data_IF_745022243268
#
_entry.id   IF_745022243268
#
_cell.length_a   1.000
_cell.length_b   1.000
_cell.length_c   1.000
_cell.angle_alpha   90.00
_cell.angle_beta   90.00
_cell.angle_gamma   90.00
#
_symmetry.space_group_name_H-M   'P 1'
#
loop_
_entity.id
_entity.type
_entity.pdbx_description
1 polymer ?
#
# COMPACT_ATOMS: atom_id res chain seq x y z
N UNK A 1 -37.43 -47.01 5.64
CA UNK A 1 -37.26 -46.26 6.70
C UNK A 1 -36.72 -45.17 6.54
N UNK A 2 -37.84 -43.87 6.78
CA UNK A 2 -38.05 -42.84 6.35
C UNK A 2 -37.42 -42.39 7.98
N UNK A 3 -36.24 -41.52 8.02
CA UNK A 3 -35.92 -41.11 9.01
C UNK A 3 -36.66 -39.07 8.72
N UNK A 4 -38.03 -39.14 9.77
CA UNK A 4 -38.87 -37.92 10.21
C UNK A 4 -37.77 -37.43 11.22
N UNK A 5 -36.95 -36.48 10.21
CA UNK A 5 -36.71 -34.96 10.97
C UNK A 5 -37.74 -34.38 11.38
N UNK A 6 -38.25 -34.29 12.99
CA UNK A 6 -39.25 -33.77 13.85
C UNK A 6 -39.34 -32.25 13.81
N UNK A 7 -39.03 -31.72 11.98
CA UNK A 7 -38.55 -30.18 12.54
C UNK A 7 -40.65 -30.11 10.95
N UNK A 8 -41.31 -29.46 11.73
CA UNK A 8 -42.87 -28.90 11.05
C UNK A 8 -42.26 -27.98 9.95
N UNK A 9 -42.88 -28.47 9.07
CA UNK A 9 -43.08 -27.72 7.51
C UNK A 9 -43.22 -25.97 7.34
N UNK A 10 -43.61 -25.42 8.07
CA UNK A 10 -44.13 -24.13 8.41
C UNK A 10 -43.37 -23.71 9.25
N UNK A 11 -42.32 -23.86 10.24
CA UNK A 11 -41.72 -23.07 11.52
C UNK A 11 -40.34 -22.52 10.82
N UNK A 12 -40.10 -21.10 10.54
CA UNK A 12 -38.79 -21.10 9.88
C UNK A 12 -37.60 -21.25 10.93
N UNK A 13 -37.08 -22.22 10.63
CA UNK A 13 -35.83 -22.10 11.58
C UNK A 13 -34.44 -21.13 11.59
N UNK A 14 -34.47 -20.25 12.61
CA UNK A 14 -33.31 -19.50 12.62
C UNK A 14 -33.33 -18.91 14.26
N UNK A 15 -32.64 -17.64 14.09
CA UNK A 15 -33.06 -16.81 15.85
C UNK A 15 -33.04 -15.29 15.01
N UNK A 16 -33.64 -15.07 15.49
CA UNK A 16 -34.45 -13.20 15.53
C UNK A 16 -33.59 -12.96 16.40
N UNK A 17 -32.99 -11.81 16.47
CA UNK A 17 -32.36 -10.68 17.68
C UNK A 17 -33.25 -9.32 17.21
N UNK A 18 -33.41 -8.65 18.13
CA UNK A 18 -34.74 -7.54 17.72
C UNK A 18 -34.14 -6.58 18.95
N UNK A 19 -33.47 -5.24 18.61
CA UNK A 19 -33.19 -4.57 19.54
C UNK A 19 -34.18 -3.33 19.29
N UNK A 20 -35.41 -2.91 20.13
CA UNK A 20 -35.89 -1.93 19.54
C UNK A 20 -35.55 -0.62 20.64
N UNK A 21 -35.22 -0.11 21.84
CA UNK A 21 -34.88 0.99 22.38
C UNK A 21 -33.20 1.12 22.46
N UNK A 22 -33.52 1.99 20.92
CA UNK A 22 -31.88 2.43 20.73
C UNK A 22 -32.40 3.92 21.10
N UNK A 23 -30.41 3.93 21.48
CA UNK A 23 -30.79 5.53 22.11
C UNK A 23 -30.64 6.42 21.09
N UNK A 24 -30.76 7.84 21.32
CA UNK A 24 -31.48 8.55 20.20
C UNK A 24 -30.47 8.57 19.43
N UNK A 25 -28.82 8.46 19.40
CA UNK A 25 -27.32 9.11 19.04
C UNK A 25 -27.25 7.59 18.36
N UNK A 26 -27.70 6.51 18.63
CA UNK A 26 -27.57 4.96 17.83
C UNK A 26 -28.32 5.49 16.56
N UNK A 27 -29.74 5.36 16.98
CA UNK A 27 -30.71 5.67 15.57
C UNK A 27 -30.53 6.21 14.70
N UNK A 28 -29.50 7.56 15.09
CA UNK A 28 -29.27 8.78 13.97
C UNK A 28 -28.19 8.28 12.99
N UNK A 29 -27.07 7.71 14.09
CA UNK A 29 -26.17 7.22 13.37
C UNK A 29 -26.51 5.28 12.10
N UNK A 30 -27.59 4.49 12.35
CA UNK A 30 -27.70 3.70 12.03
C UNK A 30 -29.05 4.25 10.60
N UNK A 31 -29.31 5.39 11.08
CA UNK A 31 -29.62 6.57 9.45
C UNK A 31 -29.11 6.91 8.83
N UNK A 32 -28.02 7.10 9.12
CA UNK A 32 -26.73 7.56 8.08
C UNK A 32 -26.41 6.90 7.41
N UNK A 33 -26.16 7.30 6.14
CA UNK A 33 -25.62 6.74 4.98
C UNK A 33 -23.96 6.53 4.70
N UNK A 34 -23.34 7.32 5.60
CA UNK A 34 -21.77 6.94 5.69
C UNK A 34 -21.62 5.92 7.10
N UNK A 35 -22.47 5.71 7.78
CA UNK A 35 -22.40 4.53 8.50
C UNK A 35 -22.78 3.70 7.97
N UNK A 36 -23.58 3.14 7.51
CA UNK A 36 -24.04 1.96 6.25
C UNK A 36 -22.97 1.69 6.01
N UNK A 37 -22.33 2.40 4.79
CA UNK A 37 -21.40 2.07 4.12
C UNK A 37 -20.29 1.37 5.32
N UNK A 38 -19.69 1.94 6.09
CA UNK A 38 -18.62 1.63 6.66
C UNK A 38 -19.00 0.03 7.55
N UNK A 39 -20.49 0.30 8.12
CA UNK A 39 -20.93 -1.14 8.47
C UNK A 39 -20.89 -2.37 7.10
N UNK A 40 -21.29 -1.95 6.02
CA UNK A 40 -21.19 -2.56 4.80
C UNK A 40 -19.96 -3.32 4.92
N UNK A 41 -18.78 -2.33 4.66
CA UNK A 41 -17.15 -2.93 4.29
C UNK A 41 -16.44 -2.95 5.12
N UNK A 42 -16.84 -3.46 6.88
CA UNK A 42 -16.40 -3.64 8.20
C UNK A 42 -17.12 -5.11 8.10
N UNK A 43 -18.38 -5.36 8.11
CA UNK A 43 -18.66 -6.99 7.51
C UNK A 43 -18.57 -7.61 6.68
N UNK A 44 -18.21 -6.83 5.18
CA UNK A 44 -17.63 -7.33 3.98
C UNK A 44 -15.96 -8.04 4.55
N UNK A 45 -15.31 -7.67 5.47
CA UNK A 45 -14.00 -7.79 5.71
C UNK A 45 -14.01 -9.75 6.91
N UNK A 46 -14.74 -8.76 8.07
CA UNK A 46 -14.84 -10.01 8.89
C UNK A 46 -15.51 -10.96 8.69
N UNK A 47 -16.32 -11.32 7.66
CA UNK A 47 -17.33 -12.33 7.19
C UNK A 47 -16.66 -12.48 5.91
N UNK A 48 -15.28 -12.14 5.32
CA UNK A 48 -14.66 -12.60 4.48
C UNK A 48 -14.83 -14.00 4.15
N UNK A 49 -14.31 -15.01 5.50
CA UNK A 49 -13.84 -16.58 4.74
C UNK A 49 -15.88 -16.88 5.04
N UNK A 50 -16.68 -16.30 5.45
CA UNK A 50 -18.48 -16.52 5.80
C UNK A 50 -18.56 -16.40 4.45
N UNK A 51 -18.26 -15.27 4.11
CA UNK A 51 -18.90 -15.40 2.20
C UNK A 51 -18.66 -15.80 1.60
N UNK A 52 -17.17 -15.86 1.52
CA UNK A 52 -16.50 -17.29 0.60
C UNK A 52 -16.97 -18.68 0.35
N UNK A 53 -17.58 -19.01 1.90
CA UNK A 53 -18.07 -20.14 2.07
C UNK A 53 -19.69 -20.15 1.86
N UNK A 54 -19.93 -19.35 1.04
CA UNK A 54 -21.30 -19.08 0.93
C UNK A 54 -22.72 -19.06 1.84
N UNK A 55 -22.00 -18.37 2.91
CA UNK A 55 -22.85 -17.47 3.64
C UNK A 55 -23.07 -16.28 3.67
N UNK A 56 -24.49 -16.51 3.02
CA UNK A 56 -25.52 -14.88 2.83
C UNK A 56 -25.31 -14.04 3.57
N UNK A 57 -24.96 -12.97 3.55
CA UNK A 57 -25.40 -12.20 5.02
C UNK A 57 -25.95 -10.67 3.99
N UNK A 58 -26.96 -10.27 4.47
CA UNK A 58 -27.18 -8.94 3.89
C UNK A 58 -27.40 -7.95 4.71
N UNK A 59 -27.37 -6.74 4.21
CA UNK A 59 -27.32 -5.21 5.10
C UNK A 59 -28.73 -4.13 4.91
N UNK A 60 -29.88 -4.27 5.41
CA UNK A 60 -31.20 -3.86 4.89
C UNK A 60 -31.13 -3.71 3.27
N UNK A 61 -31.17 -5.49 3.04
CA UNK A 61 -31.38 -6.29 1.73
C UNK A 61 -30.44 -5.76 0.47
N UNK A 62 -29.32 -5.30 1.03
CA UNK A 62 -28.64 -5.52 0.05
C UNK A 62 -27.36 -6.40 0.07
N UNK A 63 -27.07 -7.75 -0.57
CA UNK A 63 -26.32 -8.79 -0.40
C UNK A 63 -24.74 -8.42 -0.36
N UNK A 64 -23.99 -8.69 1.17
CA UNK A 64 -23.11 -8.60 1.13
C UNK A 64 -22.30 -9.47 0.40
N UNK A 65 -21.52 -8.86 -0.83
CA UNK A 65 -20.55 -9.42 -1.65
C UNK A 65 -19.14 -9.37 -1.35
N UNK A 66 -18.20 -10.45 -1.02
CA UNK A 66 -16.94 -10.64 -0.67
C UNK A 66 -16.29 -9.66 -1.49
N UNK A 67 -16.17 -8.21 -1.12
CA UNK A 67 -14.93 -7.67 -1.69
C UNK A 67 -13.50 -8.38 -1.69
N UNK A 68 -12.76 -8.59 -2.92
CA UNK A 68 -11.51 -9.11 -2.47
C UNK A 68 -10.40 -8.07 -2.12
N UNK A 69 -10.57 -7.78 -0.78
CA UNK A 69 -9.31 -7.33 -0.08
C UNK A 69 -8.22 -8.21 -0.64
N UNK A 70 -7.48 -7.56 -1.52
CA UNK A 70 -5.87 -8.36 -2.14
C UNK A 70 -5.34 -7.62 -2.36
N UNK A 71 -4.22 -8.06 -2.86
CA UNK A 71 -2.85 -7.59 -3.50
C UNK A 71 -2.60 -8.14 -4.85
N UNK A 72 -2.00 -7.20 -5.73
CA UNK A 72 -1.48 -8.21 -6.85
C UNK A 72 -0.18 -8.74 -6.49
N UNK A 73 -0.11 -10.33 -6.77
CA UNK A 73 0.40 -10.99 -6.35
C UNK A 73 0.60 -12.35 -7.63
N UNK A 74 2.01 -12.91 -8.10
CA UNK A 74 2.26 -13.67 -9.03
C UNK A 74 3.78 -14.27 -8.66
N UNK A 75 4.30 -15.19 -9.26
CA UNK A 75 5.33 -16.11 -9.14
C UNK A 75 6.89 -15.03 -8.87
N UNK A 76 6.63 -13.67 -9.92
CA UNK A 76 8.03 -12.65 -9.44
C UNK A 76 7.38 -11.37 -8.94
N UNK A 77 6.28 -10.89 -8.50
CA UNK A 77 5.70 -9.71 -7.63
C UNK A 77 5.14 -10.56 -6.43
N UNK A 78 5.77 -10.97 -5.38
CA UNK A 78 5.05 -11.34 -4.18
C UNK A 78 4.96 -9.90 -3.00
N UNK A 79 3.98 -9.53 -2.73
CA UNK A 79 3.71 -8.81 -1.75
C UNK A 79 4.15 -9.52 -0.08
N UNK A 80 4.10 -8.30 0.92
CA UNK A 80 4.70 -8.56 2.17
C UNK A 80 3.75 -8.98 2.85
N UNK A 81 3.82 -10.51 4.14
CA UNK A 81 3.35 -10.94 4.98
C UNK A 81 4.18 -11.12 6.21
N UNK A 82 3.72 -11.07 6.94
CA UNK A 82 3.99 -10.45 8.33
C UNK A 82 3.39 -11.19 9.62
N UNK A 83 3.45 -11.90 10.10
CA UNK A 83 2.58 -12.54 11.88
C UNK A 83 3.60 -12.57 12.51
N UNK A 84 3.45 -11.95 13.90
CA UNK A 84 3.79 -11.99 14.80
C UNK A 84 2.82 -11.57 16.48
N UNK A 85 3.61 -12.17 17.27
CA UNK A 85 2.73 -12.12 18.65
C UNK A 85 3.81 -11.17 19.64
N UNK A 86 2.78 -10.45 20.32
CA UNK A 86 3.54 -9.78 20.96
C UNK A 86 3.17 -9.86 22.58
N UNK A 87 3.78 -9.72 23.62
CA UNK A 87 3.30 -9.99 24.84
C UNK A 87 2.86 -8.54 25.64
N UNK A 88 1.88 -8.28 25.85
CA UNK A 88 1.32 -6.57 26.49
C UNK A 88 1.13 -6.65 28.04
N UNK A 89 1.73 -6.72 28.89
CA UNK A 89 1.06 -7.08 30.70
C UNK A 89 0.49 -7.59 30.46
N UNK A 90 0.76 -9.25 30.56
CA UNK A 90 0.45 -10.60 30.94
C UNK A 90 -0.84 -11.01 30.18
N UNK A 91 -0.75 -10.39 28.80
CA UNK A 91 -1.38 -10.79 27.18
C UNK A 91 -1.05 -10.61 26.22
N UNK A 92 -1.55 -11.38 24.55
CA UNK A 92 -0.53 -11.45 23.56
C UNK A 92 -1.72 -10.93 22.80
N UNK A 93 -1.26 -10.11 22.18
CA UNK A 93 -1.54 -9.09 20.95
C UNK A 93 -1.15 -9.77 19.63
N UNK A 94 -1.86 -10.65 18.57
CA UNK A 94 -1.52 -11.10 17.92
C UNK A 94 -1.62 -10.03 16.84
N UNK A 95 -0.31 -9.84 15.99
CA UNK A 95 -0.51 -8.74 14.37
C UNK A 95 0.21 -9.42 13.76
N UNK A 96 -0.98 -9.57 12.38
CA UNK A 96 -0.85 -9.51 10.91
C UNK A 96 -0.62 -8.08 10.09
N UNK A 97 0.00 -8.65 9.21
CA UNK A 97 0.36 -7.29 8.28
C UNK A 97 0.67 -7.68 6.83
N UNK A 98 -0.40 -7.15 6.13
CA UNK A 98 -0.05 -7.26 4.60
C UNK A 98 0.61 -5.72 4.10
N UNK A 99 1.41 -5.97 3.09
CA UNK A 99 1.56 -4.97 2.58
C UNK A 99 2.04 -5.05 0.69
N UNK A 100 1.93 -3.96 -0.28
CA UNK A 100 2.12 -4.88 -1.81
C UNK A 100 0.91 -3.61 -2.68
N UNK A 101 1.26 -4.00 -3.78
CA UNK A 101 0.38 -2.89 -4.48
C UNK A 101 -1.03 -3.74 -4.78
N UNK A 102 -2.44 -2.99 -5.50
CA UNK A 102 -3.06 -3.47 -6.00
C UNK A 102 -3.59 -2.45 -7.24
N UNK A 103 -4.60 -2.20 -8.07
CA UNK A 103 -5.00 -1.73 -8.86
C UNK A 103 -4.48 0.15 -8.26
N UNK A 104 -4.69 1.17 -9.32
CA UNK A 104 -4.19 2.08 -9.04
C UNK A 104 -5.99 2.51 -9.05
N UNK A 105 -5.71 3.41 -7.45
CA UNK A 105 -6.89 3.93 -6.54
C UNK A 105 -6.51 5.25 -5.38
N UNK A 106 -6.30 6.27 -5.84
CA UNK A 106 -5.61 7.29 -4.80
C UNK A 106 -6.70 7.34 -3.70
N UNK A 107 -7.69 7.45 -3.62
CA UNK A 107 -8.61 7.33 -2.20
C UNK A 107 -8.81 5.76 -1.33
N UNK A 108 -8.37 4.15 -2.21
CA UNK A 108 -7.85 3.73 -1.36
C UNK A 108 -6.38 3.32 -0.86
N UNK A 109 -5.59 4.47 -1.52
CA UNK A 109 -3.90 3.91 -1.09
C UNK A 109 -3.95 4.86 -0.02
N UNK A 110 -3.03 3.60 1.13
CA UNK A 110 -2.58 3.79 2.53
C UNK A 110 -2.97 2.57 3.44
N UNK A 111 -2.43 2.92 4.67
CA UNK A 111 -2.55 1.78 5.30
C UNK A 111 -4.45 1.66 6.02
N UNK A 112 -5.08 0.52 5.88
CA UNK A 112 -5.73 0.02 6.96
C UNK A 112 -5.78 -0.96 8.49
N UNK A 113 -5.49 -0.06 8.98
CA UNK A 113 -5.90 -0.66 10.23
C UNK A 113 -7.05 -1.27 11.30
N UNK A 114 -7.15 -2.39 11.66
CA UNK A 114 -8.26 -3.25 12.31
C UNK A 114 -7.30 -3.75 13.55
N UNK A 115 -8.90 -3.43 14.71
CA UNK A 115 -8.49 -3.58 15.85
C UNK A 115 -9.33 -4.63 15.95
N UNK A 116 -9.21 -6.29 16.48
CA UNK A 116 -10.27 -7.14 16.65
C UNK A 116 -11.55 -6.95 15.71
N UNK A 117 -11.20 -7.05 14.44
CA UNK A 117 -12.28 -7.14 13.28
C UNK A 117 -12.56 -5.60 12.66
N UNK A 118 -12.67 -4.69 13.93
CA UNK A 118 -12.89 -3.40 13.53
C UNK A 118 -12.32 -2.88 12.60
N UNK A 119 -12.78 -1.58 11.61
CA UNK A 119 -11.84 -0.79 11.36
C UNK A 119 -11.12 0.26 11.86
N UNK A 120 -10.04 0.85 11.85
CA UNK A 120 -10.17 1.97 12.87
C UNK A 120 -9.48 3.19 11.76
N UNK A 121 -8.62 2.68 11.08
CA UNK A 121 -8.32 3.97 9.94
C UNK A 121 -8.12 3.05 8.50
N UNK A 122 -9.11 4.01 7.45
CA UNK A 122 -9.25 3.80 6.84
C UNK A 122 -8.17 4.57 5.38
N UNK A 123 -7.58 3.41 4.70
CA UNK A 123 -6.23 4.31 3.61
C UNK A 123 -5.77 5.49 4.32
N UNK A 124 -5.41 5.01 5.36
CA UNK A 124 -4.61 6.33 6.08
C UNK A 124 -3.35 6.34 5.17
N UNK A 125 -2.91 7.99 5.38
CA UNK A 125 -1.91 8.58 4.86
C UNK A 125 -0.72 9.49 5.38
N UNK A 126 -1.24 9.54 6.60
CA UNK A 126 -1.15 10.15 7.67
C UNK A 126 0.71 9.90 8.51
N UNK A 127 0.70 10.72 9.33
CA UNK A 127 2.33 10.05 10.20
C UNK A 127 1.28 8.88 10.84
N UNK A 128 0.28 8.62 11.38
CA UNK A 128 0.05 7.47 12.30
C UNK A 128 0.79 6.46 11.63
N UNK A 129 0.18 6.30 10.47
CA UNK A 129 0.82 4.46 9.75
C UNK A 129 2.16 4.99 9.41
N UNK A 130 2.64 5.87 9.32
CA UNK A 130 4.40 5.93 8.29
C UNK A 130 3.94 7.27 7.53
N UNK A 131 3.46 7.52 7.15
CA UNK A 131 3.68 8.50 6.10
C UNK A 131 4.29 9.84 6.86
N UNK A 132 4.96 10.21 6.08
CA UNK A 132 5.05 11.95 6.32
C UNK A 132 3.83 12.98 6.00
N UNK A 133 3.65 13.94 6.59
CA UNK A 133 3.12 14.65 6.87
C UNK A 133 2.89 15.72 5.83
N UNK A 134 2.49 16.84 5.00
CA UNK A 134 2.70 17.51 3.89
C UNK A 134 3.07 18.92 4.53
N UNK A 135 4.24 19.30 4.11
CA UNK A 135 4.95 20.36 4.55
C UNK A 135 5.55 20.65 5.81
N UNK A 136 6.41 19.53 6.14
CA UNK A 136 7.09 18.80 7.52
C UNK A 136 8.79 18.98 6.43
N UNK A 137 9.75 19.85 6.70
CA UNK A 137 11.03 20.09 6.06
C UNK A 137 11.85 18.36 6.50
N UNK A 138 12.43 17.85 5.63
CA UNK A 138 12.96 16.51 5.51
C UNK A 138 14.05 16.20 6.23
N UNK A 139 14.73 16.99 7.61
CA UNK A 139 15.52 16.72 8.20
C UNK A 139 15.47 15.69 9.38
N UNK A 140 14.40 15.20 10.01
CA UNK A 140 14.02 14.07 10.07
C UNK A 140 14.83 13.12 9.67
N UNK A 141 15.91 11.94 9.77
CA UNK A 141 16.97 10.80 9.69
C UNK A 141 15.99 9.97 9.44
N UNK A 142 14.13 9.43 10.18
CA UNK A 142 13.26 8.88 10.38
C UNK A 142 11.67 9.54 9.55
N UNK A 143 11.90 10.32 8.75
CA UNK A 143 11.00 10.62 8.40
C UNK A 143 10.56 9.91 7.24
N UNK A 144 9.06 9.34 7.25
CA UNK A 144 8.36 8.68 6.01
C UNK A 144 7.89 9.30 4.60
N UNK A 145 8.08 8.80 3.87
CA UNK A 145 7.52 9.26 2.87
C UNK A 145 5.89 10.13 2.69
N UNK A 146 6.27 11.23 1.87
CA UNK A 146 5.01 12.56 1.80
C UNK A 146 4.30 11.48 0.70
N UNK A 147 2.79 11.50 0.88
CA UNK A 147 2.06 10.73 -0.30
C UNK A 147 2.02 11.25 -1.72
N UNK A 148 2.14 11.12 -2.40
CA UNK A 148 2.39 11.08 -3.82
C UNK A 148 1.51 9.89 -4.44
N UNK A 149 0.99 11.09 -5.52
CA UNK A 149 -0.32 10.03 -6.69
C UNK A 149 0.00 8.60 -7.52
N UNK A 150 1.50 9.11 -6.97
CA UNK A 150 2.90 7.49 -7.64
C UNK A 150 2.41 6.26 -7.15
N UNK A 151 2.02 6.83 -5.31
CA UNK A 151 1.85 5.47 -4.78
C UNK A 151 0.79 5.42 -4.66
N UNK A 152 -0.51 5.77 -5.54
CA UNK A 152 -2.08 5.30 -5.81
C UNK A 152 -2.31 3.45 -5.71
N UNK A 153 -1.25 2.73 -6.19
CA UNK A 153 -1.88 1.41 -6.03
C UNK A 153 -1.15 0.73 -4.68
N UNK A 154 -0.68 1.77 -3.73
CA UNK A 154 -0.23 1.51 -2.53
C UNK A 154 -1.39 0.78 -1.48
N UNK A 155 -1.24 -0.96 -1.02
CA UNK A 155 -2.37 -1.09 -0.17
C UNK A 155 -1.29 -1.72 1.06
N UNK A 156 -1.40 -1.14 2.07
CA UNK A 156 -1.33 -1.95 3.55
C UNK A 156 -2.17 -2.55 4.45
N UNK A 157 -2.20 -3.67 5.00
CA UNK A 157 -3.27 -4.12 6.17
C UNK A 157 -2.49 -4.16 7.15
N UNK A 158 -3.03 -4.16 8.53
CA UNK A 158 -2.65 -4.24 9.63
C UNK A 158 -3.83 -4.65 10.53
N UNK A 159 -3.72 -5.77 10.85
CA UNK A 159 -4.39 -6.45 12.22
C UNK A 159 -3.65 -6.49 13.72
N UNK A 160 -4.82 -6.00 14.25
CA UNK A 160 -4.31 -6.25 16.02
C UNK A 160 -5.23 -7.44 16.51
N UNK A 161 -5.13 -8.13 17.07
CA UNK A 161 -6.29 -9.18 17.64
C UNK A 161 -5.58 -9.39 19.12
N UNK A 162 -6.35 -9.72 20.10
CA UNK A 162 -6.20 -10.05 21.42
C UNK A 162 -7.58 -10.05 22.00
N UNK A 163 -7.84 -11.40 23.08
CA UNK A 163 -8.61 -11.41 24.27
C UNK A 163 -8.57 -10.34 24.89
N UNK A 164 -7.75 -10.02 25.60
CA UNK A 164 -8.02 -8.58 26.61
C UNK A 164 -7.61 -7.14 25.47
N UNK A 165 -9.18 -6.72 24.97
CA UNK A 165 -9.38 -5.35 24.00
C UNK A 165 -8.68 -4.34 24.78
N UNK A 166 -8.28 -4.17 26.22
CA UNK A 166 -7.55 -3.34 26.65
C UNK A 166 -6.14 -2.64 26.00
N UNK A 167 -5.53 -3.72 25.50
CA UNK A 167 -4.29 -4.23 25.31
C UNK A 167 -3.97 -3.98 23.70
N UNK A 168 -5.14 -3.41 22.72
CA UNK A 168 -5.38 -3.01 21.74
C UNK A 168 -4.86 -1.06 21.38
N UNK A 169 -3.89 -0.92 20.41
CA UNK A 169 -3.61 0.69 20.29
C UNK A 169 -4.83 0.81 19.94
N UNK A 170 -5.84 1.31 20.24
CA UNK A 170 -6.90 2.05 19.92
C UNK A 170 -7.33 3.37 21.23
N UNK A 171 -7.77 4.20 20.19
CA UNK A 171 -7.95 5.10 21.75
C UNK A 171 -9.51 4.80 22.25
N UNK A 172 -9.77 5.42 23.15
CA UNK A 172 -10.41 5.48 24.10
C UNK A 172 -12.15 5.61 23.71
N UNK A 173 -12.32 6.35 22.51
CA UNK A 173 -13.43 6.26 21.70
C UNK A 173 -13.14 5.25 20.77
N UNK A 174 -12.16 4.77 20.34
CA UNK A 174 -12.60 3.71 19.25
C UNK A 174 -12.68 3.86 17.95
N UNK A 175 -12.31 5.44 17.67
CA UNK A 175 -12.21 6.08 16.48
C UNK A 175 -10.90 6.29 15.52
N UNK A 176 -9.68 6.35 16.53
CA UNK A 176 -8.28 6.39 16.11
C UNK A 176 -7.70 5.10 16.93
N UNK A 177 -6.48 5.43 16.24
CA UNK A 177 -5.38 4.43 17.02
C UNK A 177 -4.44 5.21 18.05
N UNK A 178 -3.99 4.82 19.35
CA UNK A 178 -3.18 5.47 20.21
C UNK A 178 -1.73 4.89 20.12
N UNK A 179 -1.52 6.40 19.28
CA UNK A 179 -0.07 6.35 18.91
C UNK A 179 1.28 6.00 19.99
N UNK A 180 1.02 6.47 21.09
CA UNK A 180 2.18 6.43 22.17
C UNK A 180 1.74 4.73 23.05
N UNK A 181 1.08 3.87 22.47
CA UNK A 181 1.24 2.66 22.91
C UNK A 181 2.53 2.02 22.39
N UNK A 182 3.09 1.51 23.55
CA UNK A 182 4.71 0.78 23.00
C UNK A 182 4.29 -0.47 22.14
N UNK A 183 3.12 -1.01 21.97
CA UNK A 183 2.92 -2.07 21.02
C UNK A 183 3.20 -1.26 19.88
N UNK A 184 1.70 -0.17 19.52
CA UNK A 184 1.80 0.31 17.63
C UNK A 184 3.26 1.33 17.42
N UNK A 185 4.05 1.28 18.65
CA UNK A 185 5.38 2.13 17.91
C UNK A 185 6.43 1.06 17.40
N UNK A 186 6.33 0.13 18.13
CA UNK A 186 6.84 -1.13 17.20
C UNK A 186 6.14 -1.47 16.35
N UNK A 187 4.74 -2.10 15.77
CA UNK A 187 4.16 -2.19 14.92
C UNK A 187 4.21 -1.08 13.62
N UNK A 188 4.39 0.30 13.78
CA UNK A 188 4.23 1.59 13.06
C UNK A 188 5.92 1.17 12.69
N UNK A 189 7.10 0.63 13.12
CA UNK A 189 8.28 0.29 12.41
C UNK A 189 8.45 -0.32 11.58
N UNK A 190 7.93 -1.75 12.03
CA UNK A 190 7.73 -2.79 10.71
C UNK A 190 6.47 -2.55 9.32
N UNK A 191 5.65 -1.89 9.93
CA UNK A 191 4.49 -0.67 8.85
C UNK A 191 5.55 -0.09 7.94
N UNK A 192 6.23 0.78 8.21
CA UNK A 192 7.41 1.58 7.93
C UNK A 192 8.28 0.64 6.94
N UNK A 193 9.02 -0.53 7.49
CA UNK A 193 9.74 -0.77 6.74
C UNK A 193 9.29 -2.33 5.59
N UNK A 194 7.86 -2.33 5.81
CA UNK A 194 7.12 -3.39 4.74
C UNK A 194 6.87 -2.53 3.41
N UNK A 195 6.40 -0.84 4.06
CA UNK A 195 6.14 -0.04 2.76
C UNK A 195 7.13 0.26 2.10
N UNK A 196 8.36 0.16 2.73
CA UNK A 196 9.36 0.71 2.60
C UNK A 196 10.12 0.50 0.77
N UNK A 197 10.23 -0.86 0.62
CA UNK A 197 10.46 -1.45 -0.68
C UNK A 197 9.42 -1.00 -1.55
N UNK A 198 8.23 -1.54 -0.98
CA UNK A 198 6.70 -1.33 -1.95
C UNK A 198 6.73 -0.04 -3.14
N UNK A 199 6.82 1.12 -1.94
CA UNK A 199 7.08 2.19 -2.89
C UNK A 199 8.27 2.80 -3.64
N UNK A 200 9.74 2.04 -3.59
CA UNK A 200 10.75 1.85 -4.39
C UNK A 200 10.48 1.66 -5.84
N UNK A 201 9.09 -0.05 -5.71
CA UNK A 201 9.13 -0.22 -7.00
C UNK A 201 7.99 0.50 -7.60
N UNK A 202 7.46 1.40 -6.94
CA UNK A 202 5.87 1.87 -7.66
C UNK A 202 7.01 3.33 -8.01
N UNK A 203 7.92 3.88 -7.45
CA UNK A 203 8.92 4.82 -7.93
C UNK A 203 9.57 4.61 -9.75
N UNK A 204 9.55 3.34 -9.58
CA UNK A 204 10.58 2.32 -10.98
C UNK A 204 9.31 2.26 -11.79
N UNK A 205 8.31 2.08 -11.27
CA UNK A 205 7.13 1.66 -12.27
C UNK A 205 6.68 3.16 -12.84
N UNK A 206 6.39 4.08 -12.23
CA UNK A 206 5.90 5.41 -12.47
C UNK A 206 7.24 5.96 -13.32
N UNK A 207 8.54 5.57 -13.04
CA UNK A 207 9.16 6.33 -13.62
C UNK A 207 9.63 5.79 -15.35
N UNK A 208 9.23 4.26 -15.42
CA UNK A 208 8.81 3.56 -16.91
C UNK A 208 8.18 4.46 -17.36
N UNK A 209 6.98 4.22 -17.05
CA UNK A 209 5.69 4.79 -17.84
C UNK A 209 5.67 6.08 -18.32
N UNK A 210 6.69 6.94 -17.51
CA UNK A 210 6.90 8.56 -18.11
C UNK A 210 7.73 8.77 -18.69
N UNK A 211 9.20 7.95 -18.73
CA UNK A 211 10.54 8.44 -19.13
C UNK A 211 10.96 7.27 -19.77
N UNK A 212 10.58 6.18 -19.89
CA UNK A 212 11.08 5.35 -20.91
C UNK A 212 9.95 4.75 -22.03
N UNK A 213 10.21 4.17 -23.05
CA UNK A 213 9.48 3.12 -24.08
C UNK A 213 9.11 1.53 -23.61
N UNK A 214 9.92 1.38 -22.42
CA UNK A 214 10.01 0.06 -21.63
C UNK A 214 8.72 -0.46 -21.22
N UNK A 215 8.34 -1.25 -21.20
CA UNK A 215 7.16 -2.31 -20.03
C UNK A 215 7.37 -3.00 -19.42
N UNK A 216 8.67 -2.94 -18.81
CA UNK A 216 9.50 -4.24 -18.21
C UNK A 216 8.15 -4.58 -17.06
N UNK A 217 8.25 -3.23 -15.98
CA UNK A 217 7.56 -3.70 -14.51
C UNK A 217 5.96 -3.73 -15.00
N UNK A 218 5.59 -2.79 -15.72
CA UNK A 218 4.09 -2.72 -16.00
C UNK A 218 3.31 -3.83 -16.62
N UNK A 219 4.06 -5.07 -17.54
CA UNK A 219 3.96 -6.09 -17.92
C UNK A 219 3.91 -7.54 -16.71
N UNK A 220 4.69 -6.96 -15.93
CA UNK A 220 4.56 -7.73 -14.73
C UNK A 220 3.04 -7.31 -13.86
N UNK A 221 3.16 -6.34 -14.02
CA UNK A 221 1.87 -5.99 -13.14
C UNK A 221 0.63 -6.10 -13.45
N UNK A 222 0.39 -6.00 -14.94
CA UNK A 222 -0.77 -6.68 -15.80
C UNK A 222 -1.00 -8.11 -15.53
N UNK A 223 0.07 -8.85 -15.11
CA UNK A 223 0.13 -10.37 -15.25
C UNK A 223 -0.28 -10.85 -13.98
N UNK A 224 -0.28 -9.77 -12.89
CA UNK A 224 -0.51 -10.49 -12.00
C UNK A 224 -1.64 -10.62 -11.31
N UNK A 225 -2.17 -11.46 -10.57
CA UNK A 225 -3.94 -11.46 -10.32
C UNK A 225 -3.95 -10.42 -8.89
N UNK A 226 -5.41 -10.47 -8.45
CA UNK A 226 -5.44 -9.86 -7.19
C UNK A 226 -5.67 -11.02 -6.57
N UNK A 227 -4.95 -11.65 -5.45
CA UNK A 227 -5.05 -12.44 -4.45
C UNK A 227 -5.59 -12.05 -3.23
N UNK A 228 -6.22 -12.76 -2.64
CA UNK A 228 -7.02 -12.55 -1.35
C UNK A 228 -5.84 -12.39 -0.29
N UNK A 229 -6.06 -11.61 0.59
CA UNK A 229 -4.85 -11.07 1.56
C UNK A 229 -4.67 -12.41 2.53
N UNK A 230 -5.96 -13.65 2.37
CA UNK A 230 -6.08 -14.42 3.54
C UNK A 230 -5.55 -15.56 2.84
N UNK A 231 -5.39 -15.56 1.79
CA UNK A 231 -4.44 -16.66 0.76
C UNK A 231 -3.05 -16.28 1.23
N UNK A 232 -2.60 -15.35 1.27
CA UNK A 232 -1.34 -15.05 1.47
C UNK A 232 -1.07 -15.29 3.73
N UNK A 233 -0.81 -16.84 3.42
CA UNK A 233 -0.36 -17.44 4.67
C UNK A 233 1.44 -17.98 5.43
N UNK A 234 2.28 -17.56 4.08
CA UNK A 234 3.50 -17.55 4.30
C UNK A 234 4.30 -16.12 4.25
N UNK A 235 5.21 -16.13 5.66
CA UNK A 235 5.92 -15.18 6.07
C UNK A 235 7.09 -14.44 4.63
N UNK A 236 6.56 -13.56 4.17
CA UNK A 236 7.40 -12.68 2.94
C UNK A 236 7.72 -11.66 2.70
N UNK A 237 9.16 -11.43 2.25
CA UNK A 237 9.06 -10.08 2.35
C UNK A 237 8.45 -9.66 0.76
N UNK A 238 8.62 -8.33 0.46
CA UNK A 238 8.43 -7.41 -1.23
C UNK A 238 8.94 -8.33 -1.94
N UNK A 239 8.51 -8.70 -3.22
CA UNK A 239 9.85 -8.68 -3.89
C UNK A 239 9.20 -8.49 -5.54
N UNK A 240 9.75 -8.00 -6.52
CA UNK A 240 9.41 -7.78 -7.82
C UNK A 240 10.91 -8.34 -8.71
N UNK A 241 10.02 -8.45 -9.89
CA UNK A 241 10.82 -8.68 -11.16
C UNK A 241 11.85 -7.77 -11.34
N UNK A 242 13.06 -7.68 -11.44
CA UNK A 242 14.13 -6.71 -12.18
C UNK A 242 14.50 -6.90 -12.94
N UNK A 243 14.48 -5.59 -13.88
CA UNK A 243 15.01 -5.75 -14.94
C UNK A 243 16.31 -6.80 -15.38
N UNK A 244 16.54 -7.54 -16.35
CA UNK A 244 17.62 -8.44 -16.91
C UNK A 244 18.80 -7.38 -16.66
N UNK A 245 20.24 -7.43 -15.73
CA UNK A 245 21.15 -6.59 -15.77
C UNK A 245 21.31 -6.79 -17.51
N UNK A 246 21.21 -5.53 -18.22
CA UNK A 246 22.04 -5.68 -19.28
C UNK A 246 23.66 -5.42 -19.16
N UNK A 247 24.23 -6.31 -19.79
CA UNK A 247 25.39 -6.85 -19.09
C UNK A 247 26.56 -5.27 -19.30
N UNK A 248 26.79 -4.38 -18.39
CA UNK A 248 27.71 -3.24 -18.17
C UNK A 248 27.28 -2.55 -19.79
N UNK A 249 26.48 -2.20 -20.66
CA UNK A 249 26.65 -0.53 -21.45
C UNK A 249 27.75 0.07 -20.94
N UNK A 250 28.78 0.59 -21.21
CA UNK A 250 30.09 1.66 -20.30
C UNK A 250 29.09 2.93 -20.38
N UNK A 251 28.77 2.83 -19.27
CA UNK A 251 27.83 4.27 -18.58
C UNK A 251 28.68 5.30 -19.79
N UNK A 252 28.36 6.36 -20.13
CA UNK A 252 29.27 7.70 -21.26
C UNK A 252 29.63 8.23 -19.77
N UNK A 253 30.72 8.57 -19.95
CA UNK A 253 32.13 9.18 -18.66
C UNK A 253 31.56 10.35 -19.03
N UNK A 254 31.60 11.56 -17.82
CA UNK A 254 30.85 12.94 -17.93
C UNK A 254 32.28 13.35 -17.83
N UNK A 255 32.57 14.64 -18.84
CA UNK A 255 33.81 15.25 -18.92
C UNK A 255 33.12 16.57 -18.55
N UNK A 256 33.79 17.24 -17.75
CA UNK A 256 33.45 18.37 -17.29
C UNK A 256 34.96 19.43 -17.15
N UNK A 257 35.08 20.94 -17.95
CA UNK A 257 36.17 21.78 -17.19
C UNK A 257 35.60 23.16 -16.93
N UNK A 258 36.11 23.88 -16.25
CA UNK A 258 36.16 25.53 -16.41
C UNK A 258 36.73 26.01 -17.64
N UNK A 259 36.25 27.08 -18.33
CA UNK A 259 36.80 28.20 -19.02
C UNK A 259 36.20 29.28 -18.86
N UNK A 260 36.97 30.40 -19.25
CA UNK A 260 36.69 32.05 -18.99
C UNK A 260 35.46 32.21 -19.76
N UNK A 261 34.15 32.65 -18.84
CA UNK A 261 33.01 33.07 -20.09
C UNK A 261 33.14 33.57 -21.14
N UNK A 262 34.18 34.74 -21.37
CA UNK A 262 34.06 35.49 -22.96
C UNK A 262 34.59 34.55 -23.79
N UNK A 263 35.81 33.41 -23.37
CA UNK A 263 36.46 32.70 -24.26
C UNK A 263 35.62 31.66 -24.51
N UNK A 264 34.39 31.00 -24.18
CA UNK A 264 33.14 29.85 -24.24
C UNK A 264 32.56 30.98 -25.32
N UNK A 265 31.96 32.21 -25.41
CA UNK A 265 31.31 33.13 -25.93
C UNK A 265 31.56 33.32 -27.17
N UNK A 266 33.16 33.34 -27.90
CA UNK A 266 33.44 32.99 -28.44
C UNK A 266 34.21 31.70 -29.16
N UNK A 267 33.64 30.71 -28.33
CA UNK A 267 34.02 29.36 -29.51
C UNK A 267 32.10 29.00 -29.57
N UNK A 268 31.32 29.72 -28.65
CA UNK A 268 30.18 29.40 -28.96
C UNK A 268 30.11 29.89 -30.75
N UNK A 269 30.08 30.98 -31.12
CA UNK A 269 30.07 31.92 -32.16
C UNK A 269 30.63 31.29 -33.37
N UNK A 270 31.98 31.06 -33.07
CA UNK A 270 32.72 30.01 -34.06
C UNK A 270 32.24 28.55 -34.55
N UNK A 271 31.53 28.13 -33.72
CA UNK A 271 30.80 26.72 -34.01
C UNK A 271 29.46 26.78 -34.52
N UNK A 272 28.80 28.04 -34.49
CA UNK A 272 27.69 28.13 -34.32
C UNK A 272 26.61 27.50 -33.36
N UNK A 273 26.98 27.45 -32.41
CA UNK A 273 26.28 26.55 -31.09
C UNK A 273 25.56 27.54 -29.96
N UNK A 274 24.58 27.08 -29.67
CA UNK A 274 24.02 28.34 -28.03
C UNK A 274 24.27 27.33 -27.00
N UNK A 275 24.29 26.33 -26.71
CA UNK A 275 24.81 26.36 -25.49
C UNK A 275 26.25 25.37 -25.13
N UNK A 276 26.56 25.69 -23.43
CA UNK A 276 28.56 25.15 -23.65
C UNK A 276 28.05 23.40 -23.57
N UNK A 277 27.31 22.84 -23.72
CA UNK A 277 27.04 21.43 -23.94
C UNK A 277 27.59 20.96 -25.08
N UNK A 278 27.02 22.23 -26.13
CA UNK A 278 27.38 21.53 -27.29
C UNK A 278 29.04 22.08 -28.00
N UNK A 279 29.30 23.23 -26.91
CA UNK A 279 30.57 23.22 -27.46
C UNK A 279 31.87 22.39 -26.74
N UNK A 280 31.11 21.42 -25.94
CA UNK A 280 32.01 20.18 -25.26
C UNK A 280 31.67 19.48 -26.06
N UNK A 281 30.92 18.81 -26.85
CA UNK A 281 30.28 18.04 -27.47
C UNK A 281 31.52 18.23 -29.04
N UNK A 282 31.38 19.34 -29.71
CA UNK A 282 31.73 19.70 -30.84
C UNK A 282 33.15 19.75 -30.32
N UNK A 283 34.13 20.45 -29.85
CA UNK A 283 35.23 20.75 -29.57
C UNK A 283 35.81 19.42 -29.11
N UNK A 284 35.16 17.97 -28.68
CA UNK A 284 36.00 16.64 -28.35
C UNK A 284 35.77 16.20 -29.42
N UNK A 285 34.83 15.94 -30.30
CA UNK A 285 34.63 15.21 -31.54
C UNK A 285 35.66 16.06 -32.65
N UNK A 286 35.72 17.20 -32.43
CA UNK A 286 36.85 17.76 -33.36
C UNK A 286 38.41 17.25 -32.82
N UNK A 287 38.72 17.18 -32.11
CA UNK A 287 39.78 16.60 -31.18
C UNK A 287 40.03 14.77 -31.56
N UNK A 288 38.72 14.17 -31.08
CA UNK A 288 38.83 12.38 -32.22
C UNK A 288 38.96 12.47 -33.11
N UNK A 289 38.39 13.05 -33.98
CA UNK A 289 38.88 13.25 -35.46
C UNK A 289 40.09 13.97 -36.09
N UNK A 290 40.75 15.04 -35.19
CA UNK A 290 42.00 15.28 -35.38
C UNK A 290 43.29 14.75 -35.04
N UNK A 291 42.47 13.61 -33.81
CA UNK A 291 43.81 12.84 -33.24
C UNK A 291 43.56 11.55 -34.08
N UNK A 292 42.90 11.03 -34.86
CA UNK A 292 42.18 9.56 -35.76
C UNK A 292 42.19 8.76 -34.59
N UNK A 293 41.28 8.93 -33.07
CA UNK A 293 41.01 8.55 -31.98
C UNK A 293 39.42 7.99 -32.39
N UNK A 294 39.87 6.29 -32.96
CA UNK A 294 38.41 5.58 -33.25
C UNK A 294 37.23 5.64 -31.58
#
# INVERSE_FOLDING_TARGET
MEKRTGIDSGVELGTTIEVTELHDSVREDFGSPKFQKRLLLELQLAQQNALQNKLHITLNGTALNAQPIGLLASKSLKPVFIEEEFEVNNSVVFVKLYAGIAMPDPAKAGWYVYCNGRLILEADQTNVTGWRESGLESSEKDAGVQYHNDFARFRGYVYFESADTSKLPWNTTKTGVDVDTPIYRKVRGIMISAMTPVLGFLRKLTKEARETDETHFEEHVSRANLTAISELSTQTVFSYPEPPQDDKKPKPTMISFKRDPEEVKRVKEHLGVRTNREVGEKTYEYYMTMEEIQ
#
